data_IF_824442227240
#
_entry.id   IF_824442227240
#
_cell.length_a   1.000
_cell.length_b   1.000
_cell.length_c   1.000
_cell.angle_alpha   90.00
_cell.angle_beta   90.00
_cell.angle_gamma   90.00
#
_symmetry.space_group_name_H-M   'P 1'
#
loop_
_entity.id
_entity.type
_entity.pdbx_description
1 polymer ?
#
# COMPACT_ATOMS: atom_id res chain seq x y z
N UNK A 1 18.27 7.11 -5.55
CA UNK A 1 17.40 7.78 -4.20
C UNK A 1 17.43 6.49 -3.82
N UNK A 2 18.17 6.26 -2.28
CA UNK A 2 17.65 5.15 -1.50
C UNK A 2 17.05 5.89 -0.42
N UNK A 3 15.96 5.33 -0.33
CA UNK A 3 14.48 5.61 0.42
C UNK A 3 14.74 5.23 1.86
N UNK A 4 15.30 4.08 2.10
CA UNK A 4 15.87 3.36 3.77
C UNK A 4 14.12 2.82 4.03
N UNK A 5 13.66 2.69 3.42
CA UNK A 5 11.84 1.89 3.33
C UNK A 5 11.69 0.46 3.17
N UNK A 6 12.98 -0.63 3.07
CA UNK A 6 13.03 -1.80 2.58
C UNK A 6 12.69 -2.43 4.28
N UNK A 7 11.45 -3.38 4.69
CA UNK A 7 11.32 -3.91 5.85
C UNK A 7 10.84 -3.30 6.58
N UNK A 8 10.54 -2.17 6.45
CA UNK A 8 9.75 -1.38 7.58
C UNK A 8 8.19 -1.25 6.65
N UNK A 9 7.36 -1.34 8.39
CA UNK A 9 5.89 -1.53 8.00
C UNK A 9 5.67 -0.12 7.52
N UNK A 10 4.72 0.12 6.86
CA UNK A 10 3.75 0.96 6.29
C UNK A 10 1.99 1.32 6.78
N UNK A 11 1.36 2.02 6.88
CA UNK A 11 -0.09 1.69 7.42
C UNK A 11 -0.82 2.59 5.93
N UNK A 12 -1.71 2.10 5.18
CA UNK A 12 -1.82 2.74 4.48
C UNK A 12 -3.18 3.15 4.59
N UNK A 13 -4.56 4.38 4.36
CA UNK A 13 -5.35 4.51 4.58
C UNK A 13 -5.85 4.36 3.56
N UNK A 14 -7.52 4.03 2.91
CA UNK A 14 -7.81 4.50 1.41
C UNK A 14 -7.10 3.80 0.70
N UNK A 15 -6.51 2.87 0.23
CA UNK A 15 -5.71 2.39 -0.62
C UNK A 15 -5.67 1.73 -2.23
N UNK A 16 -7.29 1.79 -2.17
CA UNK A 16 -7.59 0.87 -3.17
C UNK A 16 -8.15 2.12 -4.45
N UNK A 17 -8.34 3.29 -4.42
CA UNK A 17 -8.98 4.25 -4.91
C UNK A 17 -8.43 5.98 -5.24
N UNK A 18 -8.41 6.41 -6.24
CA UNK A 18 -7.69 7.96 -6.55
C UNK A 18 -6.11 7.60 -6.15
N UNK A 19 -5.61 8.27 -5.61
CA UNK A 19 -4.04 8.64 -5.62
C UNK A 19 -3.81 6.91 -4.45
N UNK A 20 -4.48 6.42 -3.65
CA UNK A 20 -4.20 5.31 -2.79
C UNK A 20 -3.48 4.61 -3.18
N UNK A 21 -3.99 3.79 -4.63
CA UNK A 21 -3.52 2.37 -5.37
C UNK A 21 -2.11 2.97 -5.70
N UNK A 22 -2.15 4.00 -6.42
CA UNK A 22 -0.79 4.41 -6.53
C UNK A 22 0.47 4.76 -5.67
N UNK A 23 -0.13 5.17 -4.69
CA UNK A 23 0.54 5.36 -3.27
C UNK A 23 1.35 3.72 -2.49
N UNK A 24 0.05 3.02 -2.52
CA UNK A 24 0.32 1.16 -1.87
C UNK A 24 1.11 1.07 -2.84
N UNK A 25 1.33 0.96 -4.34
CA UNK A 25 2.21 0.06 -5.44
C UNK A 25 3.69 1.25 -5.12
N UNK A 26 3.75 2.26 -4.25
CA UNK A 26 5.19 2.89 -4.90
C UNK A 26 5.70 2.04 -3.45
N UNK A 27 5.07 2.30 -2.24
CA UNK A 27 5.36 1.70 -1.10
C UNK A 27 5.69 0.38 -1.01
N UNK A 28 4.90 -0.74 -1.47
CA UNK A 28 5.28 -2.09 -2.74
C UNK A 28 6.98 -2.21 -2.73
N UNK A 29 7.01 -1.52 -4.09
CA UNK A 29 7.85 -1.57 -4.95
C UNK A 29 9.36 -1.04 -3.82
N UNK A 30 9.39 0.05 -2.91
CA UNK A 30 10.01 0.47 -2.14
C UNK A 30 10.66 -0.93 -1.15
N UNK A 31 9.86 -1.90 -0.93
CA UNK A 31 10.24 -2.71 -0.13
C UNK A 31 9.64 -2.89 1.29
N UNK A 32 8.72 -2.23 0.68
CA UNK A 32 7.56 -1.79 2.93
C UNK A 32 6.80 -3.43 2.72
N UNK A 33 6.82 -3.67 4.19
CA UNK A 33 5.47 -4.55 4.47
C UNK A 33 4.17 -3.80 4.61
N UNK A 34 3.06 -3.79 3.97
CA UNK A 34 1.97 -2.93 4.37
C UNK A 34 0.91 -3.64 4.68
N UNK A 35 0.13 -2.50 5.37
CA UNK A 35 -1.11 -2.63 5.90
C UNK A 35 -2.16 -1.90 5.58
N UNK A 36 -3.08 -2.17 4.76
CA UNK A 36 -4.25 -1.43 3.59
C UNK A 36 -5.02 -1.56 4.67
N UNK A 37 -5.82 -0.52 5.01
CA UNK A 37 -6.30 -0.47 5.99
C UNK A 37 -8.10 0.81 5.30
N UNK A 38 -8.97 0.37 5.13
CA UNK A 38 -10.35 1.08 4.53
C UNK A 38 -11.58 0.21 4.90
N UNK A 39 -13.07 1.30 4.69
CA UNK A 39 -14.00 0.83 5.29
C UNK A 39 -14.63 -0.52 4.10
N UNK A 40 -14.27 -0.39 2.69
CA UNK A 40 -14.39 -1.50 1.48
C UNK A 40 -13.46 -2.50 1.27
N UNK A 41 -13.44 -3.30 1.94
CA UNK A 41 -12.54 -4.56 2.11
C UNK A 41 -12.53 -5.04 0.74
N UNK A 42 -13.55 -5.42 -0.14
CA UNK A 42 -13.76 -5.84 -1.76
C UNK A 42 -13.04 -4.78 -2.86
N UNK A 43 -13.07 -3.61 -2.18
CA UNK A 43 -12.01 -2.69 -3.18
C UNK A 43 -10.09 -3.21 -3.27
N UNK A 44 -10.09 -3.51 -1.64
CA UNK A 44 -8.46 -3.54 -1.23
C UNK A 44 -8.23 -4.41 -1.74
N UNK A 45 -9.09 -5.76 -1.95
CA UNK A 45 -8.71 -7.21 -1.98
C UNK A 45 -7.65 -6.98 -3.57
N UNK A 46 -8.12 -6.32 -4.38
CA UNK A 46 -7.44 -6.65 -5.67
C UNK A 46 -5.98 -6.15 -5.60
N UNK A 47 -5.89 -4.98 -4.90
CA UNK A 47 -4.50 -4.26 -4.84
C UNK A 47 -3.32 -5.55 -3.61
N UNK A 48 -4.47 -5.91 -2.63
CA UNK A 48 -3.87 -6.97 -1.76
C UNK A 48 -3.17 -7.79 -2.41
N UNK A 49 -3.60 -8.30 -3.07
CA UNK A 49 -2.96 -9.64 -3.90
C UNK A 49 -2.31 -9.58 -4.97
N UNK A 50 -1.53 -8.11 -5.42
CA UNK A 50 -0.72 -7.67 -6.35
C UNK A 50 0.75 -8.18 -5.33
#
# INVERSE_FOLDING_TARGET
MDLMLKDRVAVITGPAKGMGASITRAFAAAGCRLSLIGRDVAAIEPVAAE
#
